data_IF_599024855603
#
_entry.id   IF_599024855603
#
_cell.length_a   1.000
_cell.length_b   1.000
_cell.length_c   1.000
_cell.angle_alpha   90.00
_cell.angle_beta   90.00
_cell.angle_gamma   90.00
#
_symmetry.space_group_name_H-M   'P 1'
#
loop_
_entity.id
_entity.type
_entity.pdbx_description
1 polymer ?
#
# COMPACT_ATOMS: atom_id res chain seq x y z
N UNK A 1 -1.42 10.53 11.66
CA UNK A 1 -0.89 11.56 10.61
C UNK A 1 -1.47 12.71 10.26
N UNK A 2 -2.53 13.63 11.82
CA UNK A 2 -2.62 14.88 11.95
C UNK A 2 -0.98 15.68 11.36
N UNK A 3 -0.12 15.55 11.99
CA UNK A 3 0.94 16.15 12.31
C UNK A 3 1.57 16.34 11.11
N UNK A 4 1.87 15.21 9.87
CA UNK A 4 2.28 15.06 8.39
C UNK A 4 1.18 15.82 8.07
N UNK A 5 -0.20 15.82 7.98
CA UNK A 5 -0.66 16.60 7.06
C UNK A 5 -0.19 18.26 7.10
N UNK A 6 -0.59 18.44 8.61
CA UNK A 6 -0.13 20.07 8.71
C UNK A 6 1.40 20.37 8.46
N UNK A 7 2.27 19.58 8.01
CA UNK A 7 3.61 20.09 8.00
C UNK A 7 3.12 20.12 6.42
N UNK A 8 2.79 19.59 5.57
CA UNK A 8 2.54 19.09 3.93
C UNK A 8 1.81 20.90 3.87
N UNK A 9 0.87 20.76 4.42
CA UNK A 9 -0.32 21.79 3.71
C UNK A 9 0.91 22.54 3.90
N UNK A 10 1.82 23.06 5.34
CA UNK A 10 2.06 24.58 5.71
C UNK A 10 3.87 24.68 4.64
N UNK A 11 4.25 23.51 4.41
CA UNK A 11 5.23 23.68 3.57
C UNK A 11 5.07 23.90 2.32
N UNK A 12 4.03 23.16 1.64
CA UNK A 12 3.74 23.99 0.01
C UNK A 12 2.00 23.75 -0.51
N UNK A 13 1.59 25.08 -0.79
CA UNK A 13 0.32 25.53 -1.42
C UNK A 13 -0.68 24.30 -2.35
N UNK A 14 0.43 23.69 -3.15
CA UNK A 14 0.05 22.84 -3.98
C UNK A 14 -0.87 21.87 -3.50
N UNK A 15 0.27 21.44 -2.58
CA UNK A 15 0.26 20.00 -2.04
C UNK A 15 -1.25 20.34 -0.84
N UNK A 16 -1.51 21.60 -0.52
CA UNK A 16 -2.10 21.75 0.52
C UNK A 16 -3.52 22.01 -0.24
N UNK A 17 -3.98 21.98 -1.82
CA UNK A 17 -4.99 22.31 -2.45
C UNK A 17 -4.80 20.64 -2.84
N UNK A 18 -4.15 20.08 -3.10
CA UNK A 18 -4.52 18.60 -3.27
C UNK A 18 -5.13 17.48 -2.60
N UNK A 19 -4.86 18.12 -1.10
CA UNK A 19 -4.96 17.38 0.00
C UNK A 19 -6.39 17.56 0.71
N UNK A 20 -6.79 19.25 0.10
CA UNK A 20 -8.26 19.64 0.77
C UNK A 20 -9.13 18.73 -0.17
N UNK A 21 -8.62 18.84 -1.40
CA UNK A 21 -9.53 18.41 -2.87
C UNK A 21 -9.93 16.62 -2.58
N UNK A 22 -8.58 16.22 -2.02
CA UNK A 22 -8.83 14.25 -1.39
C UNK A 22 -9.47 14.19 -0.75
N UNK A 23 -9.51 15.27 0.32
CA UNK A 23 -10.46 15.08 1.59
C UNK A 23 -9.35 14.37 2.66
N UNK A 24 -10.27 13.38 3.64
CA UNK A 24 -9.58 12.65 4.88
C UNK A 24 -8.73 11.70 4.44
N UNK A 25 -7.57 11.90 4.89
CA UNK A 25 -6.19 10.73 4.82
C UNK A 25 -6.98 9.28 5.00
N UNK A 26 -7.22 8.29 4.23
CA UNK A 26 -7.67 6.90 4.27
C UNK A 26 -6.66 5.68 4.25
N UNK A 27 -4.94 6.00 4.04
CA UNK A 27 -4.71 5.00 3.90
C UNK A 27 -4.68 4.09 5.46
N UNK A 28 -4.82 2.47 5.25
CA UNK A 28 -4.48 1.65 5.67
C UNK A 28 -3.56 0.75 5.52
N UNK A 29 -2.74 0.73 6.52
CA UNK A 29 -1.40 -0.34 6.50
C UNK A 29 -1.93 -1.78 6.74
N UNK A 30 -1.31 -2.05 6.10
CA UNK A 30 -1.39 -4.03 5.93
C UNK A 30 -0.22 -3.99 7.25
N UNK A 31 -0.66 -4.48 8.66
CA UNK A 31 0.55 -4.82 9.71
C UNK A 31 0.14 -6.30 10.03
N UNK A 32 -0.73 -7.08 9.41
CA UNK A 32 -0.18 -8.77 9.31
C UNK A 32 0.57 -9.09 8.08
N UNK A 33 1.44 -10.13 8.72
CA UNK A 33 1.93 -10.57 7.57
C UNK A 33 3.68 -10.91 8.59
N UNK A 34 4.89 -11.04 7.79
CA UNK A 34 5.92 -11.68 8.04
C UNK A 34 6.91 -10.64 7.26
N UNK A 35 7.70 -10.38 7.50
CA UNK A 35 8.66 -9.44 6.33
C UNK A 35 9.35 -9.69 5.09
N UNK A 36 8.90 -11.35 4.88
CA UNK A 36 9.73 -11.82 3.99
C UNK A 36 8.00 -11.84 2.80
N UNK A 37 6.98 -12.01 3.56
CA UNK A 37 5.57 -11.51 2.84
C UNK A 37 5.65 -10.34 2.19
N UNK A 38 5.87 -9.39 3.00
CA UNK A 38 5.42 -7.66 1.89
C UNK A 38 6.44 -8.04 1.14
N UNK A 39 7.78 -7.95 0.94
CA UNK A 39 8.68 -7.52 -0.01
C UNK A 39 8.14 -9.02 -1.47
N UNK A 40 7.51 -10.01 -1.00
CA UNK A 40 6.83 -11.18 -2.27
C UNK A 40 6.31 -10.16 -2.87
N UNK A 41 4.92 -9.70 -1.46
CA UNK A 41 4.33 -8.65 -2.21
C UNK A 41 4.23 -7.39 -3.15
N UNK A 42 5.65 -6.94 -2.69
CA UNK A 42 6.51 -5.68 -3.37
C UNK A 42 6.77 -5.89 -4.84
N UNK A 43 6.99 -6.92 -4.82
CA UNK A 43 7.81 -7.45 -6.01
C UNK A 43 6.65 -7.61 -7.02
N UNK A 44 5.66 -8.15 -6.55
CA UNK A 44 4.92 -9.14 -7.36
C UNK A 44 3.73 -7.69 -7.93
N UNK A 45 3.81 -6.28 -6.93
CA UNK A 45 3.15 -5.51 -7.45
C UNK A 45 3.58 -4.29 -8.39
N UNK A 46 5.27 -4.40 -8.60
CA UNK A 46 5.89 -3.37 -9.61
C UNK A 46 5.31 -3.75 -10.73
N UNK A 47 5.51 -2.46 -11.41
CA UNK A 47 4.95 -1.92 -12.78
C UNK A 47 3.52 -2.98 -13.02
N UNK A 48 2.76 -2.98 -12.16
CA UNK A 48 1.08 -3.87 -12.23
C UNK A 48 0.20 -2.69 -11.58
N UNK A 49 -0.63 -2.82 -12.59
CA UNK A 49 -2.19 -1.90 -11.60
C UNK A 49 -2.28 -3.05 -10.56
N UNK A 50 -3.20 -2.20 -9.73
CA UNK A 50 -3.19 -3.25 -8.19
C UNK A 50 -4.31 -4.28 -8.08
N UNK A 51 -5.47 -4.32 -9.12
CA UNK A 51 -5.97 -5.10 -9.68
C UNK A 51 -5.23 -6.42 -10.50
N UNK A 52 -4.66 -6.27 -11.44
CA UNK A 52 -3.71 -7.13 -12.03
C UNK A 52 -2.92 -7.68 -10.74
N UNK A 53 -1.91 -7.17 -10.33
CA UNK A 53 -1.12 -7.75 -8.78
C UNK A 53 -1.82 -8.06 -7.78
N UNK A 54 -3.19 -7.92 -7.38
CA UNK A 54 -3.83 -8.41 -6.51
C UNK A 54 -4.09 -10.06 -6.85
N UNK A 55 -4.29 -10.18 -8.18
CA UNK A 55 -4.84 -11.25 -9.14
C UNK A 55 -3.74 -12.16 -9.16
N UNK A 56 -2.56 -11.94 -9.46
CA UNK A 56 -1.43 -12.86 -9.18
C UNK A 56 -0.57 -13.14 -8.01
N UNK A 57 -0.68 -12.11 -6.91
CA UNK A 57 -0.61 -12.28 -5.54
C UNK A 57 -1.31 -13.40 -4.93
N UNK A 58 -2.67 -13.17 -5.16
CA UNK A 58 -3.76 -14.57 -5.24
C UNK A 58 -3.17 -15.90 -5.51
N UNK A 59 -2.66 -15.95 -6.49
CA UNK A 59 -2.45 -17.08 -7.01
C UNK A 59 -1.38 -17.59 -6.95
N UNK A 60 -0.36 -17.12 -6.22
CA UNK A 60 1.01 -16.90 -5.17
C UNK A 60 0.30 -17.58 -4.11
N UNK A 61 -0.27 -17.39 -3.41
CA UNK A 61 -0.57 -17.77 -1.96
C UNK A 61 -1.75 -18.95 -2.42
N UNK A 62 -2.00 -19.34 -3.28
CA UNK A 62 -2.92 -20.15 -3.71
C UNK A 62 -1.67 -21.34 -3.39
N UNK A 63 -1.07 -21.22 -4.54
CA UNK A 63 0.75 -22.61 -4.45
C UNK A 63 0.83 -22.87 -2.91
N UNK A 64 0.58 -22.28 -1.89
CA UNK A 64 0.99 -22.18 -0.44
C UNK A 64 -0.53 -22.31 0.13
N UNK A 65 -1.88 -23.24 -0.04
CA UNK A 65 -2.82 -23.49 0.70
C UNK A 65 -3.74 -22.04 1.08
N UNK A 66 -3.66 -20.93 0.14
CA UNK A 66 -4.09 -19.91 0.80
C UNK A 66 -3.21 -18.99 1.75
N UNK A 67 -2.09 -19.42 2.20
CA UNK A 67 -1.19 -19.22 3.53
C UNK A 67 -0.19 -17.83 2.96
N UNK A 68 0.22 -17.23 3.48
CA UNK A 68 1.37 -16.49 3.24
C UNK A 68 2.29 -17.14 2.85
N UNK A 69 3.55 -16.44 2.14
CA UNK A 69 4.85 -17.59 1.19
C UNK A 69 5.41 -17.22 2.53
N UNK A 70 6.76 -18.67 3.21
CA UNK A 70 7.75 -18.21 4.23
C UNK A 70 9.02 -18.79 3.22
N UNK A 71 9.71 -18.36 3.54
CA UNK A 71 11.22 -18.39 3.14
C UNK A 71 11.54 -20.02 3.13
#
# INVERSE_FOLDING_TARGET
MRKALNHLKKADPVLARVIKRVGPYRLSLKTEGEHFDHVVRAIVFQQLSGKAASTIHGRVKDLFGGKNPTP
#
